data_IF_359471517309
#
_entry.id   IF_359471517309
#
_cell.length_a   1.000
_cell.length_b   1.000
_cell.length_c   1.000
_cell.angle_alpha   90.00
_cell.angle_beta   90.00
_cell.angle_gamma   90.00
#
_symmetry.space_group_name_H-M   'P 1'
#
loop_
_entity.id
_entity.type
_entity.pdbx_description
1 polymer ?
#
# COMPACT_ATOMS: atom_id res chain seq x y z
N UNK A 1 51.21 12.43 -46.61
CA UNK A 1 51.13 11.81 -45.38
C UNK A 1 49.83 11.16 -45.77
N UNK A 2 49.93 9.94 -46.44
CA UNK A 2 48.36 9.27 -46.93
C UNK A 2 48.02 8.32 -45.79
N UNK A 3 46.77 8.48 -45.10
CA UNK A 3 46.61 7.48 -44.28
C UNK A 3 46.15 6.33 -44.63
N UNK A 4 46.52 4.79 -44.58
CA UNK A 4 46.21 3.66 -45.33
C UNK A 4 44.85 3.74 -44.75
N UNK A 5 43.88 3.10 -46.01
CA UNK A 5 42.21 3.05 -45.92
C UNK A 5 42.11 1.90 -44.96
N UNK A 6 41.21 1.80 -43.86
CA UNK A 6 40.58 0.91 -42.69
C UNK A 6 40.18 -0.11 -43.33
N UNK A 7 40.89 -1.52 -43.49
CA UNK A 7 40.16 -2.53 -43.11
C UNK A 7 38.86 -2.93 -43.47
N UNK A 8 37.84 -3.35 -44.40
CA UNK A 8 36.62 -3.62 -44.30
C UNK A 8 36.63 -4.52 -42.96
N UNK A 9 35.35 -4.58 -42.00
CA UNK A 9 34.93 -5.48 -40.96
C UNK A 9 34.92 -6.78 -41.85
N UNK A 10 34.89 -7.83 -40.90
CA UNK A 10 35.14 -9.29 -41.34
C UNK A 10 33.38 -9.37 -41.41
N UNK A 11 33.44 -10.44 -42.09
CA UNK A 11 31.53 -10.88 -42.61
C UNK A 11 31.26 -12.10 -41.29
N UNK A 12 29.95 -10.84 -40.76
CA UNK A 12 29.11 -11.71 -39.51
C UNK A 12 29.05 -13.29 -40.09
N UNK A 13 29.11 -14.39 -38.95
CA UNK A 13 28.95 -15.59 -39.49
C UNK A 13 27.74 -16.31 -39.05
N UNK A 14 26.76 -17.03 -39.24
CA UNK A 14 25.58 -17.85 -39.14
C UNK A 14 25.36 -18.18 -37.26
N UNK A 15 26.62 -18.43 -36.83
CA UNK A 15 26.79 -18.73 -35.68
C UNK A 15 26.61 -16.85 -34.46
N UNK A 16 27.39 -16.20 -35.23
CA UNK A 16 27.06 -14.59 -34.42
C UNK A 16 25.69 -14.39 -34.53
N UNK A 17 24.88 -14.50 -36.09
CA UNK A 17 23.41 -13.94 -35.87
C UNK A 17 22.76 -14.89 -34.97
N UNK A 18 22.96 -15.74 -34.98
CA UNK A 18 22.13 -16.64 -33.68
C UNK A 18 22.04 -16.16 -32.19
N UNK A 19 23.35 -16.15 -31.90
CA UNK A 19 23.82 -15.27 -30.62
C UNK A 19 23.42 -14.20 -30.31
N UNK A 20 23.43 -13.52 -31.45
CA UNK A 20 22.66 -11.95 -31.03
C UNK A 20 21.13 -11.88 -31.29
N UNK A 21 20.46 -13.19 -32.02
CA UNK A 21 18.95 -13.42 -32.24
C UNK A 21 18.89 -14.09 -30.19
N UNK A 22 19.63 -14.73 -29.80
CA UNK A 22 19.42 -15.32 -28.46
C UNK A 22 19.35 -14.34 -27.41
N UNK A 23 20.57 -13.46 -27.56
CA UNK A 23 20.31 -12.42 -26.67
C UNK A 23 19.65 -11.55 -26.44
N UNK A 24 19.06 -10.64 -27.68
CA UNK A 24 17.85 -10.23 -28.40
C UNK A 24 16.60 -10.63 -27.48
N UNK A 25 16.09 -11.96 -27.56
CA UNK A 25 15.38 -12.72 -27.38
C UNK A 25 15.38 -12.89 -25.44
N UNK A 26 16.35 -12.79 -24.82
CA UNK A 26 16.86 -12.96 -23.43
C UNK A 26 16.85 -11.39 -22.74
N UNK A 27 17.14 -10.42 -23.34
CA UNK A 27 16.74 -9.39 -22.74
C UNK A 27 15.22 -8.87 -23.30
N UNK A 28 14.65 -9.10 -24.28
CA UNK A 28 13.56 -8.51 -24.29
C UNK A 28 12.54 -9.41 -23.54
N UNK A 29 12.87 -10.84 -23.08
CA UNK A 29 12.11 -11.42 -22.02
C UNK A 29 12.78 -10.69 -21.13
N UNK A 30 13.42 -10.38 -20.14
CA UNK A 30 13.36 -9.68 -18.96
C UNK A 30 12.59 -8.31 -18.80
N UNK A 31 12.74 -7.63 -19.76
CA UNK A 31 12.21 -6.48 -19.78
C UNK A 31 10.24 -6.50 -20.22
N UNK A 32 10.11 -8.02 -20.54
CA UNK A 32 8.25 -8.10 -20.45
C UNK A 32 7.82 -8.68 -18.92
N UNK A 33 8.80 -9.37 -18.41
CA UNK A 33 8.40 -9.80 -16.92
C UNK A 33 8.13 -9.11 -16.04
N UNK A 34 8.31 -7.81 -16.07
CA UNK A 34 8.08 -6.42 -14.80
C UNK A 34 7.12 -6.20 -14.74
N UNK A 35 6.14 -5.82 -16.19
CA UNK A 35 5.21 -5.43 -16.41
C UNK A 35 3.88 -6.25 -15.20
N UNK A 36 4.23 -7.24 -14.37
CA UNK A 36 3.13 -8.09 -14.61
C UNK A 36 2.81 -8.15 -12.72
N UNK A 37 3.80 -7.32 -12.13
CA UNK A 37 3.75 -6.99 -10.46
C UNK A 37 3.77 -5.66 -10.59
N UNK A 38 3.48 -4.86 -11.30
CA UNK A 38 3.70 -3.65 -11.33
C UNK A 38 2.57 -3.12 -9.97
N UNK A 39 1.90 -3.75 -9.55
CA UNK A 39 0.33 -3.27 -8.72
C UNK A 39 0.58 -3.85 -7.07
N UNK A 40 1.52 -4.74 -6.81
CA UNK A 40 1.68 -5.40 -5.48
C UNK A 40 0.74 -6.54 -5.24
N UNK A 41 0.65 -7.30 -4.12
CA UNK A 41 -0.11 -7.77 -3.74
C UNK A 41 -1.09 -6.96 -3.12
N UNK A 42 -2.49 -6.83 -3.94
CA UNK A 42 -3.95 -6.30 -2.88
C UNK A 42 -3.89 -6.92 -1.28
N UNK A 43 -3.53 -8.43 -1.16
CA UNK A 43 -4.42 -9.19 0.14
C UNK A 43 -3.77 -7.74 1.06
N UNK A 44 -4.33 -7.62 2.40
CA UNK A 44 -3.85 -7.20 3.52
C UNK A 44 -2.66 -7.69 4.35
N UNK A 45 -1.67 -7.15 4.41
CA UNK A 45 -0.37 -7.47 5.35
C UNK A 45 -0.72 -7.15 6.80
N UNK A 46 -0.16 -7.88 7.24
CA UNK A 46 0.41 -7.45 8.90
C UNK A 46 0.82 -6.98 9.41
N UNK A 47 0.45 -5.93 10.50
CA UNK A 47 1.46 -5.06 10.67
C UNK A 47 2.14 -5.04 11.92
N UNK A 48 2.86 -4.55 12.11
CA UNK A 48 4.01 -4.72 13.72
C UNK A 48 3.56 -3.67 14.62
N UNK A 49 3.18 -3.94 15.29
CA UNK A 49 2.44 -3.40 16.61
C UNK A 49 4.01 -2.64 17.85
N UNK A 50 4.89 -3.48 17.25
CA UNK A 50 5.84 -3.40 18.66
C UNK A 50 5.74 -1.69 19.25
N UNK A 51 5.97 -1.84 20.59
CA UNK A 51 6.22 -0.57 20.84
C UNK A 51 4.79 0.22 21.46
N UNK A 52 3.86 -0.20 20.90
CA UNK A 52 2.38 0.21 21.52
C UNK A 52 1.92 -0.16 22.56
N UNK A 53 1.25 -0.12 23.31
CA UNK A 53 0.33 -0.37 24.16
C UNK A 53 -0.82 -1.43 23.54
N UNK A 54 -0.06 -2.63 24.05
CA UNK A 54 -0.82 -4.15 23.29
C UNK A 54 -2.08 -4.09 24.33
N UNK A 55 -3.19 -4.30 23.19
CA UNK A 55 -4.74 -4.23 23.13
C UNK A 55 -5.11 -5.82 23.64
N UNK A 56 -6.27 -5.83 24.36
CA UNK A 56 -7.10 -6.94 24.58
C UNK A 56 -7.81 -7.87 23.56
N UNK A 57 -8.29 -8.59 23.55
CA UNK A 57 -8.91 -9.24 22.31
C UNK A 57 -10.29 -8.46 22.66
N UNK A 58 -10.90 -7.47 23.47
CA UNK A 58 -11.87 -6.58 23.74
C UNK A 58 -11.79 -5.26 22.77
N UNK A 59 -12.66 -5.18 22.19
CA UNK A 59 -12.14 -3.60 21.20
C UNK A 59 -12.98 -2.39 22.36
N UNK A 60 -12.25 -1.95 21.97
CA UNK A 60 -11.70 -0.20 22.38
C UNK A 60 -12.87 0.13 21.66
N UNK A 61 -13.62 1.40 22.63
CA UNK A 61 -14.49 2.30 21.60
C UNK A 61 -14.14 3.50 20.90
N UNK A 62 -13.08 3.85 21.64
CA UNK A 62 -12.42 5.10 21.38
C UNK A 62 -10.77 4.48 21.26
N UNK A 63 -10.16 5.75 20.49
CA UNK A 63 -8.84 5.24 20.14
C UNK A 63 -8.00 5.79 21.23
N UNK A 64 -7.50 4.94 21.45
CA UNK A 64 -6.56 4.78 23.06
C UNK A 64 -4.90 5.62 22.66
N UNK A 65 -5.08 5.84 21.57
CA UNK A 65 -3.25 6.57 21.54
C UNK A 65 -3.69 7.63 20.89
N UNK A 66 -4.73 8.06 21.08
CA UNK A 66 -4.87 9.77 20.83
C UNK A 66 -4.24 10.86 21.28
N UNK A 67 -4.57 10.83 23.04
CA UNK A 67 -3.22 11.26 24.30
C UNK A 67 -2.59 10.60 25.00
N UNK A 68 -2.21 9.19 24.43
CA UNK A 68 -1.13 8.07 25.00
C UNK A 68 0.35 8.64 24.82
N UNK A 69 1.24 8.53 25.64
CA UNK A 69 2.84 8.41 25.67
C UNK A 69 3.29 7.65 24.11
N UNK A 70 2.28 6.51 23.63
CA UNK A 70 2.68 6.32 22.02
C UNK A 70 1.90 6.82 21.29
N UNK A 71 1.17 8.01 21.48
CA UNK A 71 0.80 8.64 20.32
C UNK A 71 1.84 8.60 18.56
N UNK A 72 3.14 9.37 18.85
CA UNK A 72 3.98 9.32 17.76
C UNK A 72 3.95 8.27 17.25
N UNK A 73 4.64 6.72 17.92
CA UNK A 73 5.07 5.72 18.06
C UNK A 73 3.53 5.39 16.59
N UNK A 74 2.32 5.33 17.55
CA UNK A 74 0.95 4.53 16.69
C UNK A 74 0.72 5.79 15.44
N UNK A 75 1.07 7.01 15.25
CA UNK A 75 0.86 8.37 14.11
C UNK A 75 2.04 7.19 12.82
N UNK A 76 3.49 7.02 13.41
CA UNK A 76 4.38 6.51 12.33
C UNK A 76 3.54 5.02 12.20
N UNK A 77 3.42 4.09 12.31
CA UNK A 77 3.09 3.15 12.29
C UNK A 77 1.98 3.00 11.80
N UNK A 78 1.18 3.99 11.82
CA UNK A 78 -0.55 4.35 11.55
C UNK A 78 -0.46 4.77 10.07
N UNK A 79 0.99 5.56 9.63
CA UNK A 79 0.95 5.90 7.91
C UNK A 79 1.64 5.14 7.74
N UNK A 80 2.92 4.20 7.74
CA UNK A 80 2.45 3.59 7.09
C UNK A 80 1.99 2.07 6.85
N UNK A 81 1.18 1.99 7.58
CA UNK A 81 -0.36 0.79 7.92
C UNK A 81 -1.40 1.27 6.58
N UNK A 82 -1.42 2.42 6.98
CA UNK A 82 -2.59 3.25 6.05
C UNK A 82 -2.18 3.02 4.49
N UNK A 83 -0.82 3.42 4.29
CA UNK A 83 -0.35 3.18 2.82
C UNK A 83 -0.39 1.98 2.57
N UNK A 84 -0.06 0.93 2.76
CA UNK A 84 0.15 -0.53 2.88
C UNK A 84 -0.99 -0.88 2.75
N UNK A 85 -2.24 -0.90 3.53
CA UNK A 85 -3.15 -1.53 3.52
C UNK A 85 -4.58 -0.84 3.04
N UNK A 86 -4.81 0.33 2.80
CA UNK A 86 -6.05 1.01 2.54
C UNK A 86 -5.73 1.96 1.56
N UNK A 87 -4.62 2.71 1.06
CA UNK A 87 -4.68 3.68 0.46
C UNK A 87 -4.85 3.08 -1.18
N UNK A 88 -4.65 2.05 -1.73
CA UNK A 88 -5.29 1.60 -3.04
C UNK A 88 -6.53 1.88 -2.94
N UNK A 89 -7.47 1.67 -2.32
CA UNK A 89 -8.74 2.51 -2.28
C UNK A 89 -9.14 3.86 -2.06
N UNK A 90 -8.73 4.14 -0.68
CA UNK A 90 -9.22 5.71 -0.14
C UNK A 90 -8.25 6.36 -0.65
N UNK A 91 -7.09 6.42 -1.36
CA UNK A 91 -6.39 7.21 -2.12
C UNK A 91 -4.74 7.20 -0.78
N UNK A 92 -4.09 7.95 -1.69
CA UNK A 92 -2.61 8.42 -0.69
C UNK A 92 -2.93 9.29 0.17
N UNK A 93 -2.06 9.22 1.39
CA UNK A 93 -2.64 10.40 1.92
C UNK A 93 -3.69 10.57 2.54
N UNK A 94 -4.64 9.33 2.17
CA UNK A 94 -6.55 9.39 2.68
C UNK A 94 -6.91 10.40 1.91
N UNK A 95 -6.32 10.99 0.49
CA UNK A 95 -7.01 11.86 -0.71
C UNK A 95 -7.43 10.58 -1.48
N UNK A 96 -8.77 10.95 -1.71
CA UNK A 96 -9.44 9.97 -2.16
C UNK A 96 -9.20 10.25 -4.13
N UNK A 97 -9.02 9.40 -4.76
CA UNK A 97 -9.39 9.29 -6.44
C UNK A 97 -10.62 8.71 -6.93
N UNK A 98 -11.30 8.53 -6.04
CA UNK A 98 -12.92 8.66 -6.75
C UNK A 98 -13.44 7.05 -6.27
N UNK A 99 -12.06 5.77 -5.86
CA UNK A 99 -12.68 4.22 -5.77
C UNK A 99 -13.45 4.22 -4.81
N UNK A 100 -12.98 4.92 -3.58
CA UNK A 100 -13.87 4.49 -2.16
C UNK A 100 -14.14 5.96 -1.55
N UNK A 101 -14.49 6.33 -0.21
CA UNK A 101 -14.75 7.76 0.38
C UNK A 101 -13.12 8.17 0.93
N UNK A 102 -13.01 9.72 0.61
CA UNK A 102 -12.07 10.26 1.72
C UNK A 102 -12.20 10.34 2.88
N UNK A 103 -11.24 9.93 3.41
CA UNK A 103 -11.03 9.80 4.69
C UNK A 103 -10.65 10.48 5.94
N UNK A 104 -10.28 11.99 5.12
CA UNK A 104 -10.05 13.12 5.44
C UNK A 104 -11.05 13.68 5.96
N UNK A 105 -12.15 13.40 5.93
CA UNK A 105 -13.44 13.59 5.99
C UNK A 105 -14.46 12.74 7.04
N UNK A 106 -13.73 11.90 7.85
CA UNK A 106 -13.56 11.16 8.66
C UNK A 106 -13.79 12.02 10.32
N UNK A 107 -15.33 11.75 10.68
CA UNK A 107 -15.28 12.80 11.92
C UNK A 107 -14.43 12.63 13.18
N UNK A 108 -13.89 13.18 13.65
CA UNK A 108 -12.95 13.41 15.09
C UNK A 108 -13.57 13.01 16.29
N UNK A 109 -12.27 12.31 17.01
CA UNK A 109 -13.15 11.84 18.48
C UNK A 109 -14.43 10.58 18.16
N UNK A 110 -14.66 10.39 18.92
CA UNK A 110 -16.07 9.48 19.66
C UNK A 110 -16.70 8.82 18.65
N UNK A 111 -16.94 10.08 17.87
CA UNK A 111 -18.59 9.51 16.62
C UNK A 111 -17.53 9.22 15.80
N UNK A 112 -16.42 9.75 14.87
CA UNK A 112 -15.83 9.19 14.11
C UNK A 112 -15.43 7.65 14.34
N UNK A 113 -14.93 7.54 15.69
CA UNK A 113 -14.41 6.56 16.64
C UNK A 113 -15.13 5.30 16.23
N UNK A 114 -16.44 5.57 16.65
CA UNK A 114 -17.51 4.27 16.25
C UNK A 114 -17.72 4.31 14.55
N UNK A 115 -17.68 5.16 14.06
CA UNK A 115 -17.99 4.72 12.64
C UNK A 115 -16.58 3.79 12.30
N UNK A 116 -15.32 4.16 12.73
CA UNK A 116 -14.73 3.69 12.05
C UNK A 116 -14.06 2.21 12.91
N UNK A 117 -14.49 2.15 13.89
CA UNK A 117 -14.70 0.68 14.37
C UNK A 117 -15.48 -0.41 13.22
N UNK A 118 -16.75 0.34 13.49
CA UNK A 118 -17.47 -0.34 12.47
C UNK A 118 -17.29 -0.91 11.18
N UNK A 119 -16.78 -0.20 10.42
CA UNK A 119 -16.09 -0.15 8.83
C UNK A 119 -15.35 -0.93 8.96
N UNK A 120 -13.96 -1.00 9.78
CA UNK A 120 -13.10 -1.69 9.40
C UNK A 120 -13.22 -3.54 10.18
N UNK A 121 -14.08 -3.61 11.13
CA UNK A 121 -14.84 -4.67 11.56
C UNK A 121 -16.02 -5.34 10.73
N UNK A 122 -16.66 -4.91 10.00
CA UNK A 122 -17.81 -5.15 9.72
C UNK A 122 -17.72 -4.68 7.88
N UNK A 123 -16.57 -4.21 7.53
CA UNK A 123 -16.57 -3.66 5.98
C UNK A 123 -17.22 -3.17 5.69
N UNK A 124 -17.93 -3.11 4.28
CA UNK A 124 -18.77 -2.88 3.22
C UNK A 124 -19.36 -3.20 2.28
N UNK A 125 -20.26 -4.18 2.56
CA UNK A 125 -20.99 -5.32 1.51
C UNK A 125 -22.04 -4.71 0.83
N UNK A 126 -22.44 -4.62 -0.43
CA UNK A 126 -23.84 -3.96 -1.01
C UNK A 126 -23.36 -5.38 -2.49
N UNK A 127 -25.26 -5.87 -2.23
CA UNK A 127 -25.76 -6.95 -3.04
C UNK A 127 -24.99 -7.92 -3.39
N UNK A 128 -24.29 -8.29 -2.26
CA UNK A 128 -23.16 -9.28 -2.34
C UNK A 128 -22.30 -9.55 -2.37
N UNK A 129 -21.58 -7.78 -2.72
CA UNK A 129 -20.27 -7.44 -3.39
C UNK A 129 -19.55 -7.06 -2.17
N UNK A 130 -18.14 -6.81 -2.11
CA UNK A 130 -17.52 -6.65 -1.01
C UNK A 130 -16.98 -6.08 -1.69
N UNK A 131 -17.30 -4.32 -0.88
CA UNK A 131 -16.32 -3.14 -1.27
C UNK A 131 -15.49 -2.16 -0.22
N UNK A 132 -15.50 -2.68 0.70
CA UNK A 132 -14.36 -2.85 1.75
C UNK A 132 -14.58 -4.23 2.48
N UNK A 133 -13.35 -5.14 2.91
CA UNK A 133 -12.84 -6.20 3.68
C UNK A 133 -12.95 -5.76 4.93
N UNK A 134 -13.48 -6.80 5.77
CA UNK A 134 -13.30 -6.82 7.02
C UNK A 134 -12.08 -6.41 7.43
N UNK A 135 -10.97 -5.53 7.68
CA UNK A 135 -9.97 -5.07 7.45
C UNK A 135 -9.35 -5.90 9.40
N UNK A 136 -10.34 -6.27 10.26
CA UNK A 136 -10.09 -6.79 11.45
C UNK A 136 -9.49 -7.87 11.32
N UNK A 137 -10.25 -8.60 10.50
CA UNK A 137 -9.70 -10.35 9.93
C UNK A 137 -8.47 -10.37 9.67
N UNK A 138 -7.63 -9.27 9.10
CA UNK A 138 -6.27 -9.29 8.65
C UNK A 138 -5.02 -8.33 9.66
N UNK A 139 -5.78 -7.09 9.97
CA UNK A 139 -4.87 -6.39 11.13
C UNK A 139 -5.61 -6.47 12.63
N UNK A 140 -4.47 -6.23 13.70
CA UNK A 140 -5.17 -6.21 14.76
C UNK A 140 -6.01 -4.99 15.32
N UNK A 141 -5.74 -5.14 16.27
CA UNK A 141 -7.07 -3.69 17.00
C UNK A 141 -5.94 -2.35 17.05
N UNK A 142 -4.98 -2.89 17.32
CA UNK A 142 -3.51 -1.95 18.03
C UNK A 142 -3.21 -1.21 16.12
N UNK A 143 -3.23 -2.48 15.11
CA UNK A 143 -2.79 -1.72 13.94
C UNK A 143 -3.51 -0.65 13.63
N UNK A 144 -5.37 -1.26 13.24
CA UNK A 144 -6.61 -0.32 12.95
C UNK A 144 -6.17 1.57 13.92
N UNK A 145 -6.07 0.97 15.11
CA UNK A 145 -6.20 2.40 16.15
C UNK A 145 -4.70 3.35 15.76
N UNK A 146 -3.43 2.99 15.27
CA UNK A 146 -2.54 3.26 15.04
C UNK A 146 -2.81 3.96 13.01
N UNK A 147 -3.73 2.88 12.46
CA UNK A 147 -4.49 3.76 11.68
C UNK A 147 -5.06 4.66 11.81
N UNK A 148 -6.02 4.75 12.77
CA UNK A 148 -7.23 5.47 12.88
C UNK A 148 -6.46 7.21 13.86
N UNK A 149 -4.99 7.00 14.07
CA UNK A 149 -4.80 7.81 14.63
C UNK A 149 -3.83 8.82 13.42
N UNK A 150 -3.19 8.10 12.28
CA UNK A 150 -2.75 9.11 11.47
C UNK A 150 -3.76 9.42 10.62
N UNK A 151 -5.49 8.82 10.46
CA UNK A 151 -6.55 9.86 9.63
C UNK A 151 -6.46 10.92 10.70
N UNK A 152 -6.57 10.69 11.60
CA UNK A 152 -6.83 11.86 13.04
C UNK A 152 -6.04 13.08 12.22
N UNK A 153 -4.71 12.91 12.04
CA UNK A 153 -3.57 13.85 11.73
C UNK A 153 -3.50 14.48 10.65
N UNK A 154 -4.62 13.71 9.56
CA UNK A 154 -4.50 14.63 8.19
C UNK A 154 -5.96 14.63 7.93
N UNK A 155 -7.20 15.11 8.95
CA UNK A 155 -8.29 15.47 9.27
C UNK A 155 -8.79 16.88 8.63
N UNK A 156 -9.46 16.94 8.05
CA UNK A 156 -9.84 18.61 7.09
C UNK A 156 -11.36 18.62 7.01
N UNK A 157 -11.81 19.72 7.26
CA UNK A 157 -13.05 20.18 7.24
C UNK A 157 -13.68 20.77 5.62
N UNK A 158 -12.59 20.94 4.67
CA UNK A 158 -12.54 21.75 3.72
C UNK A 158 -13.99 20.78 2.41
#
# INVERSE_FOLDING_TARGET
MIKAPATPPEPVTRADKRALLMGAVLLGGMLLGNLAQAHGDVVPHAVATDGLEQLGPEWRAENPYRESKDHDKALEIGKSAYTQNCAACHGLEAISGGIAPDLRHLDVGALGDEWFVERVRNGAVRDGRVYMPKMADYLSQEALWAVRTYLDSVHTEE
#
